data_IF_413041580592
#
_entry.id   IF_413041580592
#
_cell.length_a   1.000
_cell.length_b   1.000
_cell.length_c   1.000
_cell.angle_alpha   90.00
_cell.angle_beta   90.00
_cell.angle_gamma   90.00
#
_symmetry.space_group_name_H-M   'P 1'
#
loop_
_entity.id
_entity.type
_entity.pdbx_description
1 polymer ?
#
# COMPACT_ATOMS: atom_id res chain seq x y z
N UNK A 1 -30.86 35.66 9.35
CA UNK A 1 -31.09 37.09 9.10
C UNK A 1 -30.20 36.86 9.90
N UNK A 2 -28.64 37.18 9.77
CA UNK A 2 -27.80 38.42 10.39
C UNK A 2 -26.30 37.96 9.68
N UNK A 3 -26.43 39.17 9.15
CA UNK A 3 -25.20 40.13 7.65
C UNK A 3 -24.09 40.69 8.36
N UNK A 4 -22.87 40.25 8.19
CA UNK A 4 -21.87 40.27 8.76
C UNK A 4 -21.09 40.83 7.35
N UNK A 5 -20.72 42.45 7.72
CA UNK A 5 -20.52 43.08 6.44
C UNK A 5 -19.00 43.46 6.51
N UNK A 6 -18.20 42.60 5.30
CA UNK A 6 -16.91 43.15 4.83
C UNK A 6 -16.71 44.62 4.84
N UNK A 7 -15.64 44.87 5.48
CA UNK A 7 -14.71 46.08 5.53
C UNK A 7 -13.09 45.54 5.04
N UNK A 8 -13.57 46.96 3.98
CA UNK A 8 -12.18 46.42 2.73
C UNK A 8 -11.07 47.92 3.14
N UNK A 9 -10.12 47.17 3.29
CA UNK A 9 -9.12 48.34 3.81
C UNK A 9 -7.61 48.18 2.52
N UNK A 10 -7.95 49.07 1.94
CA UNK A 10 -6.67 49.21 0.55
C UNK A 10 -5.38 49.80 0.68
N UNK A 11 -3.87 48.25 0.90
CA UNK A 11 -2.79 49.60 0.83
C UNK A 11 -2.17 48.96 -0.46
N UNK A 12 -1.33 50.41 -0.84
CA UNK A 12 -0.63 50.05 -2.05
C UNK A 12 0.42 49.09 -2.53
N UNK A 13 1.26 48.88 -3.27
CA UNK A 13 2.09 48.18 -3.85
C UNK A 13 3.33 48.22 -3.61
N UNK A 14 4.10 47.16 -2.85
CA UNK A 14 5.82 47.04 -3.04
C UNK A 14 6.42 46.41 -4.17
N UNK A 15 7.21 47.03 -4.39
CA UNK A 15 8.21 46.95 -5.97
C UNK A 15 9.32 45.70 -5.83
N UNK A 16 9.21 45.27 -7.32
CA UNK A 16 10.42 44.47 -7.77
C UNK A 16 11.78 44.34 -6.90
N UNK A 17 11.96 42.42 -6.19
CA UNK A 17 13.50 42.47 -5.83
C UNK A 17 13.67 41.45 -6.28
N UNK A 18 14.42 40.68 -7.35
CA UNK A 18 15.67 39.81 -7.42
C UNK A 18 16.49 39.78 -7.03
N UNK A 19 16.64 38.35 -6.31
CA UNK A 19 18.13 37.87 -6.08
C UNK A 19 18.51 37.73 -7.38
N UNK A 20 19.99 37.95 -7.87
CA UNK A 20 21.11 37.02 -8.79
C UNK A 20 21.71 36.34 -7.94
N UNK A 21 22.36 35.93 -8.82
CA UNK A 21 23.79 34.86 -8.43
C UNK A 21 23.34 33.66 -7.91
N UNK A 22 24.14 32.65 -8.34
CA UNK A 22 25.14 32.03 -9.73
C UNK A 22 25.21 30.70 -10.52
N UNK A 23 25.16 30.76 -11.98
CA UNK A 23 25.10 29.68 -12.87
C UNK A 23 26.49 29.39 -12.37
N UNK A 24 27.16 28.26 -12.29
CA UNK A 24 28.05 27.55 -12.06
C UNK A 24 28.05 26.77 -13.60
N UNK A 25 29.09 27.01 -14.54
CA UNK A 25 29.39 26.38 -15.80
C UNK A 25 29.66 24.91 -15.66
N UNK A 26 29.01 24.02 -16.10
CA UNK A 26 29.63 22.54 -16.86
C UNK A 26 30.35 22.16 -17.88
N UNK A 27 32.04 22.60 -17.99
CA UNK A 27 32.52 22.69 -19.19
C UNK A 27 32.51 21.24 -19.58
N UNK A 28 32.08 20.64 -20.37
CA UNK A 28 33.03 19.40 -20.68
C UNK A 28 34.29 19.26 -21.57
N UNK A 29 35.04 18.55 -20.90
CA UNK A 29 36.49 18.53 -21.72
C UNK A 29 36.34 17.08 -21.87
N UNK A 30 36.30 16.91 -23.46
CA UNK A 30 36.97 15.76 -24.06
C UNK A 30 38.06 15.39 -24.06
N UNK A 31 39.04 14.39 -23.37
CA UNK A 31 40.19 13.88 -23.64
C UNK A 31 40.53 12.88 -24.34
N UNK A 32 40.27 12.69 -25.96
CA UNK A 32 41.25 11.76 -26.79
C UNK A 32 42.53 11.93 -26.49
N UNK A 33 43.00 10.68 -26.28
CA UNK A 33 44.65 10.03 -27.11
C UNK A 33 45.35 8.91 -26.43
N UNK A 34 45.84 8.51 -27.01
CA UNK A 34 47.04 8.18 -26.80
C UNK A 34 47.26 6.08 -26.71
N UNK A 35 46.64 5.69 -27.44
CA UNK A 35 47.49 3.62 -28.01
C UNK A 35 48.80 3.90 -27.69
N UNK A 36 49.35 3.38 -26.33
CA UNK A 36 50.93 3.23 -26.80
C UNK A 36 50.72 1.71 -26.20
N UNK A 37 51.74 0.54 -27.11
CA UNK A 37 51.80 -0.70 -26.66
C UNK A 37 53.14 -0.78 -25.88
N UNK A 38 53.27 -1.51 -24.76
CA UNK A 38 54.36 -1.66 -24.27
C UNK A 38 54.31 -2.96 -23.93
N UNK A 39 55.37 -3.65 -24.29
CA UNK A 39 55.58 -5.17 -23.97
C UNK A 39 56.69 -4.73 -22.55
N UNK A 40 56.04 -5.97 -21.50
CA UNK A 40 57.17 -6.47 -20.53
C UNK A 40 56.64 -6.84 -18.98
N UNK A 41 56.97 -8.12 -18.68
CA UNK A 41 57.05 -8.81 -17.53
C UNK A 41 55.78 -8.64 -16.28
N UNK A 42 56.06 -9.87 -15.77
CA UNK A 42 55.32 -10.28 -15.34
C UNK A 42 54.91 -9.73 -13.42
N UNK A 43 53.93 -9.12 -12.66
CA UNK A 43 53.95 -9.31 -10.99
C UNK A 43 52.84 -10.41 -10.84
N UNK A 44 52.94 -11.39 -10.69
CA UNK A 44 51.86 -12.42 -9.61
C UNK A 44 51.50 -11.13 -8.56
N UNK A 45 49.98 -11.30 -8.62
CA UNK A 45 49.36 -10.59 -7.35
C UNK A 45 47.83 -10.76 -7.71
N UNK A 46 47.72 -11.96 -7.14
CA UNK A 46 45.99 -12.56 -7.07
C UNK A 46 46.10 -11.22 -5.73
N UNK A 47 44.95 -10.37 -6.03
CA UNK A 47 44.37 -9.48 -5.49
C UNK A 47 42.64 -9.54 -6.04
N UNK A 48 42.04 -10.54 -6.84
CA UNK A 48 40.72 -10.45 -7.41
C UNK A 48 40.14 -9.68 -5.74
N UNK A 49 39.27 -8.51 -5.95
CA UNK A 49 38.65 -7.77 -5.58
C UNK A 49 37.14 -8.73 -5.37
N UNK A 50 37.32 -9.45 -4.39
CA UNK A 50 36.17 -10.35 -4.19
C UNK A 50 35.08 -9.02 -4.37
N UNK A 51 34.30 -9.71 -5.56
CA UNK A 51 32.51 -9.19 -5.31
C UNK A 51 31.89 -9.50 -3.58
N UNK A 52 31.82 -7.99 -3.36
CA UNK A 52 31.41 -7.67 -1.68
C UNK A 52 30.14 -8.68 -1.61
N UNK A 53 30.08 -9.68 -0.33
CA UNK A 53 29.01 -10.78 -0.27
C UNK A 53 27.98 -9.46 0.03
N UNK A 54 26.91 -9.13 -0.87
CA UNK A 54 25.77 -8.26 -0.38
C UNK A 54 25.11 -9.10 1.30
N UNK A 55 26.01 -7.92 1.94
CA UNK A 55 25.10 -7.69 3.43
C UNK A 55 23.27 -7.69 3.09
N UNK A 56 22.66 -8.56 3.96
CA UNK A 56 21.27 -8.24 4.34
C UNK A 56 20.72 -8.26 5.77
N UNK A 57 20.46 -7.08 5.72
CA UNK A 57 19.86 -7.22 7.71
C UNK A 57 19.12 -8.10 8.34
N UNK A 58 19.72 -8.76 8.89
CA UNK A 58 18.91 -10.04 9.67
C UNK A 58 17.66 -9.12 10.56
N UNK A 59 16.38 -9.54 10.12
CA UNK A 59 15.47 -8.95 10.84
C UNK A 59 14.96 -8.90 12.82
N UNK A 60 15.83 -9.99 13.15
CA UNK A 60 16.61 -10.46 14.48
C UNK A 60 17.29 -9.68 14.91
N UNK A 61 18.40 -9.38 14.36
CA UNK A 61 19.41 -8.27 14.76
C UNK A 61 18.70 -6.92 14.63
N UNK A 62 18.17 -6.56 14.32
CA UNK A 62 17.96 -5.37 13.47
C UNK A 62 16.24 -4.85 14.57
N UNK A 63 15.47 -6.15 14.99
CA UNK A 63 14.43 -6.15 16.13
C UNK A 63 14.79 -5.76 17.67
N UNK A 64 16.18 -6.66 17.60
CA UNK A 64 16.87 -6.58 18.90
C UNK A 64 17.43 -5.01 19.14
N UNK A 65 18.26 -4.36 18.10
CA UNK A 65 18.77 -3.09 18.41
C UNK A 65 17.97 -1.84 18.43
N UNK A 66 16.87 -2.18 18.29
CA UNK A 66 15.45 -1.69 18.40
C UNK A 66 15.13 -1.37 19.54
N UNK A 67 14.95 -2.61 20.32
CA UNK A 67 13.93 -2.88 21.24
C UNK A 67 15.13 -2.71 22.96
N UNK A 68 16.33 -3.15 22.48
CA UNK A 68 17.44 -2.85 23.07
C UNK A 68 17.96 -1.40 23.67
N UNK A 69 17.11 -0.45 22.98
CA UNK A 69 16.87 0.93 22.82
C UNK A 69 15.71 1.70 23.11
N UNK A 70 14.98 0.55 23.52
CA UNK A 70 13.34 1.14 24.01
C UNK A 70 12.27 1.25 23.44
N UNK A 71 12.53 1.33 22.10
CA UNK A 71 11.86 1.21 21.08
C UNK A 71 10.82 -0.17 20.69
N UNK A 72 10.30 -0.56 21.93
CA UNK A 72 9.68 -2.21 21.95
C UNK A 72 8.05 -1.93 21.71
N UNK A 73 7.50 -1.00 21.07
CA UNK A 73 6.04 -1.04 20.82
C UNK A 73 5.86 -0.66 19.05
N UNK A 74 5.36 -1.25 18.37
CA UNK A 74 5.20 -1.52 17.01
C UNK A 74 3.68 -1.15 16.70
N UNK A 75 3.39 -0.50 15.61
CA UNK A 75 2.24 -0.21 14.96
C UNK A 75 2.26 0.23 13.37
N UNK A 76 1.47 -0.07 12.64
CA UNK A 76 1.14 -0.44 11.37
C UNK A 76 0.71 -1.01 10.19
N UNK A 77 1.38 -0.26 8.69
CA UNK A 77 0.55 -1.20 7.65
C UNK A 77 1.22 -2.67 7.09
N UNK A 78 1.17 -3.38 7.04
CA UNK A 78 2.19 -4.12 6.24
C UNK A 78 2.14 -4.06 4.98
N UNK A 79 4.29 -4.13 4.35
CA UNK A 79 4.88 -3.80 3.11
C UNK A 79 5.32 -4.40 2.76
N UNK A 80 5.42 -4.72 1.41
CA UNK A 80 6.38 -5.79 0.61
C UNK A 80 8.01 -5.69 0.95
N UNK A 81 8.11 -4.26 1.35
CA UNK A 81 9.76 -4.63 1.16
C UNK A 81 10.21 -4.59 2.91
N UNK A 82 9.33 -4.77 3.87
CA UNK A 82 8.79 -4.61 5.18
C UNK A 82 8.64 -6.23 5.32
N UNK A 83 8.28 -6.93 4.58
CA UNK A 83 7.69 -8.04 4.66
C UNK A 83 8.14 -9.12 6.09
N UNK A 84 9.53 -9.34 5.53
CA UNK A 84 10.43 -10.05 6.27
C UNK A 84 10.32 -9.93 7.99
N UNK A 85 10.76 -7.98 8.06
CA UNK A 85 10.88 -7.58 9.24
C UNK A 85 9.71 -7.47 10.35
N UNK A 86 8.59 -7.01 9.16
CA UNK A 86 6.89 -7.31 9.77
C UNK A 86 6.86 -8.76 10.17
N UNK A 87 7.02 -10.02 9.53
CA UNK A 87 6.77 -11.33 10.29
C UNK A 87 7.89 -11.35 11.11
N UNK A 88 8.58 -11.10 11.56
CA UNK A 88 9.68 -11.08 12.74
C UNK A 88 9.05 -10.42 14.20
N UNK A 89 8.46 -9.30 13.21
CA UNK A 89 8.03 -8.20 14.64
C UNK A 89 6.51 -9.26 14.94
N UNK A 90 5.65 -9.71 14.41
CA UNK A 90 4.40 -10.48 14.49
C UNK A 90 4.67 -11.81 15.19
N UNK A 91 5.71 -12.17 14.91
CA UNK A 91 6.24 -13.85 15.60
C UNK A 91 7.18 -13.56 16.79
N UNK A 92 6.96 -12.34 17.37
CA UNK A 92 8.15 -12.25 18.62
C UNK A 92 8.31 -11.08 19.07
N UNK A 93 7.24 -10.32 19.26
CA UNK A 93 6.78 -9.22 19.79
C UNK A 93 5.29 -9.42 20.71
N UNK A 94 4.94 -9.41 22.19
CA UNK A 94 3.33 -9.55 22.49
C UNK A 94 2.79 -8.37 22.09
N UNK A 95 1.27 -9.37 22.15
CA UNK A 95 -0.20 -8.46 21.60
C UNK A 95 -0.31 -7.26 21.81
N UNK A 96 0.09 -7.11 22.95
CA UNK A 96 0.02 -5.60 23.83
C UNK A 96 0.81 -4.73 23.68
N UNK A 97 2.07 -4.81 22.48
CA UNK A 97 2.94 -4.33 22.09
C UNK A 97 2.99 -4.08 20.55
N UNK A 98 2.42 -4.99 19.93
CA UNK A 98 2.30 -4.59 18.64
C UNK A 98 0.93 -4.78 18.06
N UNK A 99 0.19 -3.87 17.08
CA UNK A 99 -0.47 -3.85 16.10
C UNK A 99 -0.94 -3.63 15.04
N UNK A 100 -1.56 -4.35 14.30
CA UNK A 100 -1.54 -4.31 12.54
C UNK A 100 -3.20 -3.03 12.94
N UNK A 101 -2.50 -1.66 12.05
CA UNK A 101 -4.06 -0.71 11.80
C UNK A 101 -4.45 -1.07 10.84
N UNK A 102 -5.62 -0.64 10.49
CA UNK A 102 -6.14 -0.72 9.54
C UNK A 102 -5.68 0.39 8.05
N UNK A 103 -5.39 1.72 8.39
CA UNK A 103 -4.49 2.31 7.78
C UNK A 103 -2.96 3.18 8.21
N UNK A 104 -2.57 3.86 7.35
CA UNK A 104 -1.28 4.00 7.61
C UNK A 104 -1.43 5.50 9.18
N UNK A 105 -2.63 6.35 8.74
CA UNK A 105 -3.24 7.87 9.63
C UNK A 105 -3.46 6.86 10.92
N UNK A 106 -4.24 5.82 11.34
CA UNK A 106 -4.64 4.93 12.14
C UNK A 106 -3.43 4.47 13.19
N UNK A 107 -2.22 4.35 12.22
CA UNK A 107 -0.83 3.95 12.50
C UNK A 107 -0.37 5.23 13.85
N UNK A 108 -0.25 5.73 13.17
CA UNK A 108 0.40 7.01 13.89
C UNK A 108 -0.44 7.70 14.85
N UNK A 109 -1.94 7.77 14.88
CA UNK A 109 -2.76 8.14 15.93
C UNK A 109 -2.42 6.89 17.07
N UNK A 110 -2.50 5.63 16.84
CA UNK A 110 -1.87 4.62 18.05
C UNK A 110 -0.45 4.98 18.82
N UNK A 111 -0.16 5.29 17.82
CA UNK A 111 1.00 5.61 18.48
C UNK A 111 1.55 6.71 18.79
N UNK A 112 1.17 7.81 19.02
CA UNK A 112 0.47 8.96 19.70
C UNK A 112 0.20 8.90 20.80
N UNK A 113 -1.07 8.10 20.92
CA UNK A 113 -1.15 7.49 21.87
C UNK A 113 -0.74 7.00 22.79
N UNK A 114 0.39 5.80 22.45
CA UNK A 114 1.42 4.76 23.25
C UNK A 114 2.12 6.06 23.79
N UNK A 115 3.06 6.98 23.32
CA UNK A 115 3.79 7.49 23.47
C UNK A 115 3.61 8.10 24.63
N UNK A 116 1.98 9.40 24.51
CA UNK A 116 1.35 9.74 25.48
C UNK A 116 1.23 8.96 26.81
N UNK A 117 0.81 7.96 26.63
CA UNK A 117 0.80 7.16 27.98
C UNK A 117 2.08 6.64 28.95
N UNK A 118 2.88 6.28 28.03
CA UNK A 118 4.10 5.69 28.76
C UNK A 118 5.34 6.60 28.37
N UNK A 119 5.42 7.41 27.62
CA UNK A 119 6.69 8.38 27.55
C UNK A 119 7.60 7.81 26.87
N UNK A 120 7.62 6.35 25.99
CA UNK A 120 8.26 6.20 25.27
C UNK A 120 8.09 5.91 23.64
N UNK A 121 8.57 6.21 22.78
CA UNK A 121 9.12 6.23 21.16
C UNK A 121 8.55 4.99 20.85
N UNK A 122 7.09 5.22 20.17
CA UNK A 122 6.95 4.06 19.29
C UNK A 122 7.62 4.07 18.01
N UNK A 123 7.51 2.78 17.02
CA UNK A 123 7.99 2.82 16.13
C UNK A 123 6.55 2.11 15.24
N UNK A 124 6.50 2.92 13.71
CA UNK A 124 5.66 3.21 12.85
C UNK A 124 5.86 2.38 11.40
N UNK A 125 5.10 1.27 11.34
CA UNK A 125 6.03 0.65 10.14
C UNK A 125 5.12 1.26 8.79
N UNK A 126 4.95 1.64 7.74
CA UNK A 126 4.65 1.40 6.36
C UNK A 126 5.28 1.42 5.00
N UNK A 127 4.48 1.37 3.83
CA UNK A 127 4.94 1.56 2.37
C UNK A 127 4.86 3.05 2.32
N UNK A 128 5.94 3.53 1.70
CA UNK A 128 6.13 4.86 0.95
C UNK A 128 4.31 5.45 0.67
N UNK A 129 4.15 4.88 -0.40
CA UNK A 129 2.12 4.85 -1.26
C UNK A 129 1.18 5.43 0.08
N UNK A 130 1.40 4.75 1.26
CA UNK A 130 0.51 4.85 2.34
C UNK A 130 1.10 5.88 3.43
N UNK A 131 2.19 6.56 3.35
CA UNK A 131 2.32 7.99 3.52
C UNK A 131 1.35 8.78 3.45
N UNK A 132 0.70 8.94 2.12
CA UNK A 132 -0.18 10.07 2.20
C UNK A 132 -1.57 10.22 3.10
N UNK A 133 -1.64 9.11 3.60
CA UNK A 133 -2.52 8.62 4.68
C UNK A 133 -2.14 9.08 5.87
N UNK A 134 -0.92 8.82 6.18
CA UNK A 134 -0.15 9.97 7.69
C UNK A 134 0.26 10.81 7.73
N UNK A 135 0.19 11.65 6.78
CA UNK A 135 0.48 12.90 6.53
C UNK A 135 -0.30 13.78 7.41
N UNK A 136 -1.98 13.68 7.42
CA UNK A 136 -2.54 14.63 8.29
C UNK A 136 -1.84 14.25 9.54
N UNK A 137 -2.63 13.41 10.18
CA UNK A 137 -1.87 13.15 11.80
C UNK A 137 -0.22 13.52 12.19
N UNK A 138 0.79 13.09 10.95
CA UNK A 138 1.72 13.60 11.21
C UNK A 138 2.24 14.92 11.39
N UNK A 139 1.50 15.84 10.71
CA UNK A 139 1.24 17.21 10.80
C UNK A 139 0.33 18.19 12.13
N UNK A 140 -0.82 17.65 12.00
CA UNK A 140 -1.71 17.81 12.83
C UNK A 140 -1.55 17.52 14.50
N UNK A 141 -0.83 16.49 14.49
CA UNK A 141 -0.78 15.23 15.93
C UNK A 141 0.86 15.29 16.37
N UNK A 142 1.94 15.41 15.32
CA UNK A 142 3.18 14.82 15.80
C UNK A 142 4.07 15.84 15.50
N UNK A 143 3.92 16.65 14.88
CA UNK A 143 4.92 17.71 14.72
C UNK A 143 5.56 18.55 15.86
N UNK A 144 6.50 18.95 15.94
CA UNK A 144 6.88 19.90 17.31
C UNK A 144 6.46 21.05 17.63
N UNK A 145 5.58 22.12 16.26
CA UNK A 145 5.67 22.78 16.45
C UNK A 145 3.52 22.46 17.07
N UNK A 146 2.98 21.49 17.12
CA UNK A 146 1.36 21.10 17.53
C UNK A 146 1.92 20.42 18.89
N UNK A 147 1.97 19.21 19.24
CA UNK A 147 2.11 18.23 20.47
C UNK A 147 3.26 17.80 20.27
N UNK A 148 4.10 17.88 19.61
CA UNK A 148 5.78 17.36 19.80
C UNK A 148 5.92 15.81 20.07
N UNK A 149 5.64 14.73 19.44
CA UNK A 149 5.32 13.65 19.80
C UNK A 149 5.96 12.66 19.07
N UNK A 150 7.45 12.12 19.57
CA UNK A 150 8.02 11.77 19.00
C UNK A 150 8.09 10.18 18.31
N UNK A 151 8.21 9.80 17.43
CA UNK A 151 8.15 8.00 16.82
C UNK A 151 9.03 7.87 15.53
N UNK A 152 9.57 6.83 15.41
CA UNK A 152 10.47 6.10 14.38
C UNK A 152 9.40 5.77 13.30
N UNK A 153 9.23 6.32 12.05
CA UNK A 153 8.52 5.78 10.79
C UNK A 153 9.83 4.72 10.09
N UNK A 154 9.46 3.47 10.14
CA UNK A 154 10.22 2.78 8.92
C UNK A 154 8.96 2.77 7.62
N UNK A 155 9.78 3.52 6.67
CA UNK A 155 9.00 3.55 5.36
C UNK A 155 9.98 2.28 4.55
N UNK A 156 8.93 1.67 3.98
CA UNK A 156 9.41 0.60 2.73
C UNK A 156 9.45 1.68 1.17
N UNK A 157 10.27 2.15 1.08
CA UNK A 157 10.91 3.25 -0.67
C UNK A 157 10.63 2.13 -1.25
N UNK A 158 9.57 2.16 -1.89
CA UNK A 158 9.36 1.57 -3.26
C UNK A 158 8.96 2.58 -4.10
N UNK A 159 9.97 2.23 -5.39
CA UNK A 159 10.36 3.12 -6.60
C UNK A 159 11.38 3.79 -6.51
N UNK A 160 12.21 3.40 -5.49
CA UNK A 160 13.41 3.78 -5.50
C UNK A 160 14.12 4.71 -7.03
N UNK A 161 14.77 5.94 -7.12
CA UNK A 161 15.11 6.56 -8.07
C UNK A 161 16.44 5.72 -9.14
N UNK A 162 16.26 5.53 -10.37
CA UNK A 162 16.79 4.43 -10.79
C UNK A 162 17.05 2.86 -10.22
N UNK A 163 16.13 2.38 -9.90
CA UNK A 163 15.14 0.98 -9.52
C UNK A 163 14.14 1.00 -10.74
N UNK A 164 13.96 -0.12 -11.22
CA UNK A 164 12.65 -0.52 -12.12
C UNK A 164 11.76 -1.20 -11.21
N UNK A 165 10.66 -0.16 -11.12
CA UNK A 165 9.40 -0.80 -10.22
C UNK A 165 7.87 -0.45 -10.90
N UNK A 166 6.87 -0.89 -10.41
CA UNK A 166 5.65 -0.48 -11.50
C UNK A 166 5.83 0.96 -11.43
N UNK A 167 4.83 1.60 -12.50
CA UNK A 167 4.88 2.91 -12.95
C UNK A 167 4.22 3.67 -11.59
N UNK A 168 3.69 3.24 -10.49
CA UNK A 168 2.63 4.01 -9.59
C UNK A 168 3.85 4.10 -8.47
N UNK A 169 4.47 2.73 -8.43
CA UNK A 169 5.79 2.92 -7.49
C UNK A 169 7.02 3.82 -7.52
N UNK A 170 7.19 4.02 -9.20
CA UNK A 170 8.30 5.02 -9.53
C UNK A 170 7.56 6.46 -9.25
N UNK A 171 6.63 6.82 -9.41
CA UNK A 171 5.67 7.92 -8.98
C UNK A 171 6.01 8.33 -7.75
N UNK A 172 5.61 7.42 -6.56
CA UNK A 172 5.63 7.47 -5.09
C UNK A 172 7.33 7.77 -4.84
N UNK A 173 7.94 6.68 -5.29
CA UNK A 173 9.35 6.99 -4.65
C UNK A 173 10.27 7.98 -5.02
N UNK A 174 9.84 8.18 -6.15
CA UNK A 174 10.08 9.87 -6.69
C UNK A 174 9.92 11.02 -5.52
N UNK A 175 8.95 11.16 -5.18
CA UNK A 175 8.67 12.03 -4.55
C UNK A 175 8.80 12.25 -2.99
N UNK A 176 8.66 10.77 -2.67
CA UNK A 176 8.71 10.49 -0.99
C UNK A 176 9.98 11.20 -0.05
N UNK A 177 11.15 11.71 -0.62
CA UNK A 177 12.27 12.40 -0.05
C UNK A 177 11.33 13.99 -0.11
N UNK A 178 11.21 14.26 -1.04
CA UNK A 178 10.79 15.82 -1.45
C UNK A 178 8.99 16.09 -0.21
N UNK A 179 8.42 15.11 -0.16
CA UNK A 179 7.46 15.02 1.01
C UNK A 179 7.93 15.09 2.01
N UNK A 180 8.59 13.99 2.63
CA UNK A 180 9.08 14.13 3.76
C UNK A 180 10.19 15.33 4.38
N UNK A 181 10.86 16.18 3.50
CA UNK A 181 11.59 17.21 3.46
C UNK A 181 10.40 18.70 3.65
N UNK A 182 9.42 18.70 3.07
CA UNK A 182 8.46 19.62 3.02
C UNK A 182 7.71 19.48 3.93
N UNK A 183 7.29 18.11 4.58
CA UNK A 183 7.14 18.51 6.32
C UNK A 183 7.48 17.97 7.46
N UNK A 184 9.22 18.39 6.92
CA UNK A 184 9.93 19.12 7.83
C UNK A 184 10.12 17.74 9.13
N UNK A 185 10.33 16.36 8.30
CA UNK A 185 10.46 15.32 8.82
C UNK A 185 11.63 14.71 8.54
N UNK A 186 12.92 14.82 9.31
CA UNK A 186 14.40 14.93 9.36
C UNK A 186 14.22 12.97 8.64
N UNK A 187 14.97 12.41 7.90
CA UNK A 187 15.45 10.83 7.52
C UNK A 187 16.53 10.99 6.79
N UNK A 188 16.49 9.24 7.08
CA UNK A 188 17.81 9.09 5.92
C UNK A 188 17.32 7.14 5.65
N UNK A 189 17.96 6.78 4.57
CA UNK A 189 18.34 5.12 4.29
C UNK A 189 18.85 4.64 5.11
N UNK A 190 18.15 3.86 5.59
CA UNK A 190 18.50 2.58 6.12
C UNK A 190 19.56 1.44 5.53
N UNK A 191 21.19 1.48 6.36
CA UNK A 191 21.90 0.79 5.74
C UNK A 191 21.44 -1.06 5.96
N UNK A 192 22.00 -1.64 5.02
CA UNK A 192 21.13 -3.22 4.69
C UNK A 192 22.41 -4.08 5.52
N UNK A 193 22.74 -3.55 6.56
CA UNK A 193 24.10 -4.20 7.10
C UNK A 193 24.49 -3.67 8.71
N UNK A 194 24.64 -4.13 9.84
CA UNK A 194 23.96 -4.01 11.30
C UNK A 194 24.81 -2.89 11.59
N UNK A 195 26.28 -2.51 11.54
CA UNK A 195 26.99 -1.67 11.77
C UNK A 195 26.65 -0.33 10.99
N UNK A 196 25.93 -0.69 10.10
CA UNK A 196 25.38 1.15 9.54
C UNK A 196 24.03 1.07 9.93
N UNK A 197 23.24 0.13 10.17
CA UNK A 197 22.03 -0.07 10.84
C UNK A 197 21.89 0.66 11.90
N UNK A 198 22.89 0.36 12.81
CA UNK A 198 23.29 0.74 14.27
C UNK A 198 22.98 2.38 14.27
N UNK A 199 24.21 2.37 13.79
CA UNK A 199 24.88 4.19 13.34
C UNK A 199 23.33 4.84 13.26
N UNK A 200 22.65 4.15 12.16
CA UNK A 200 21.22 4.93 11.63
C UNK A 200 20.25 5.62 12.39
N UNK A 201 20.15 4.65 13.28
CA UNK A 201 18.91 4.08 14.68
C UNK A 201 19.32 4.95 15.96
N UNK A 202 20.99 5.17 15.59
CA UNK A 202 21.55 6.13 16.88
C UNK A 202 21.28 7.59 16.50
N UNK A 203 21.66 8.03 15.24
CA UNK A 203 21.70 9.14 14.37
C UNK A 203 19.53 9.53 14.93
N UNK A 204 18.83 8.60 14.95
CA UNK A 204 17.26 8.61 14.50
C UNK A 204 16.83 8.85 16.39
N UNK A 205 17.25 7.78 17.18
CA UNK A 205 17.13 8.23 18.46
C UNK A 205 17.85 9.58 19.02
N UNK A 206 18.89 10.26 18.78
CA UNK A 206 19.42 11.64 18.92
C UNK A 206 18.43 12.36 18.66
N UNK A 207 18.11 12.73 17.47
CA UNK A 207 16.84 13.40 16.58
C UNK A 207 15.52 13.49 17.29
N UNK A 208 14.87 12.26 17.60
CA UNK A 208 13.66 11.92 18.35
C UNK A 208 13.71 12.74 19.74
N UNK A 209 14.90 12.50 20.67
CA UNK A 209 15.55 13.03 21.67
C UNK A 209 15.25 14.64 21.94
N UNK A 210 16.08 15.42 20.53
CA UNK A 210 16.47 16.42 20.92
C UNK A 210 15.01 17.66 20.11
N UNK A 211 14.82 16.84 18.81
CA UNK A 211 13.42 17.30 18.30
C UNK A 211 12.13 17.28 19.09
N UNK A 212 12.02 15.93 19.22
CA UNK A 212 10.65 16.07 20.00
C UNK A 212 9.41 15.54 18.67
N UNK A 213 9.45 15.18 17.98
CA UNK A 213 8.89 14.88 16.88
C UNK A 213 9.49 13.41 15.57
N UNK A 214 8.86 13.40 14.50
CA UNK A 214 9.04 12.53 13.99
C UNK A 214 10.13 12.30 13.04
N UNK A 215 11.16 11.01 13.22
CA UNK A 215 11.73 10.47 12.27
C UNK A 215 11.89 9.13 11.59
N UNK A 216 12.39 9.31 10.18
CA UNK A 216 12.28 8.41 9.20
C UNK A 216 13.25 7.87 8.81
N UNK A 217 13.11 6.37 8.77
CA UNK A 217 14.12 5.58 8.12
C UNK A 217 13.54 4.59 6.59
N UNK A 218 14.04 5.55 5.71
CA UNK A 218 14.19 4.77 4.44
C UNK A 218 14.65 3.23 4.35
N UNK A 219 13.64 2.03 3.95
CA UNK A 219 14.06 0.70 3.74
C UNK A 219 14.39 0.68 2.24
N UNK A 220 15.21 0.16 1.82
CA UNK A 220 15.42 -0.51 0.31
C UNK A 220 14.53 -1.33 0.07
N UNK A 221 14.61 -1.98 -1.25
CA UNK A 221 14.51 -3.28 -1.98
C UNK A 221 15.36 -4.40 -1.60
N UNK A 222 14.88 -5.40 -0.62
CA UNK A 222 16.23 -6.34 -0.45
C UNK A 222 17.56 -5.58 0.60
N UNK A 223 16.65 -4.98 1.61
CA UNK A 223 17.30 -4.55 3.10
C UNK A 223 17.52 -5.52 4.04
N UNK A 224 16.55 -6.33 3.99
CA UNK A 224 16.21 -7.49 5.17
C UNK A 224 16.32 -9.06 4.66
N UNK A 225 17.19 -9.74 5.23
CA UNK A 225 17.64 -11.17 4.78
C UNK A 225 15.94 -11.92 4.58
N UNK A 226 15.70 -13.17 4.47
CA UNK A 226 14.27 -13.93 4.57
C UNK A 226 14.30 -13.62 5.69
N UNK A 227 12.79 -13.64 6.32
CA UNK A 227 12.10 -14.37 7.29
C UNK A 227 10.83 -14.88 7.12
N UNK A 228 10.30 -16.16 7.24
CA UNK A 228 8.80 -16.17 6.91
C UNK A 228 8.13 -16.22 8.27
N UNK A 229 7.13 -15.74 8.19
CA UNK A 229 5.95 -15.55 8.87
C UNK A 229 5.82 -17.10 9.78
N UNK A 230 5.95 -17.44 10.96
CA UNK A 230 5.79 -18.59 11.64
C UNK A 230 4.41 -19.10 12.48
N UNK A 231 3.45 -17.68 12.65
CA UNK A 231 2.69 -18.02 13.48
C UNK A 231 1.32 -18.01 12.03
N UNK A 232 0.58 -19.73 12.90
CA UNK A 232 -0.52 -19.89 11.66
C UNK A 232 -1.54 -19.55 12.77
N UNK A 233 -2.45 -18.65 11.92
CA UNK A 233 -4.26 -18.42 12.88
C UNK A 233 -4.95 -19.50 12.30
N UNK A 234 -5.99 -20.03 13.04
CA UNK A 234 -6.94 -21.02 12.76
C UNK A 234 -7.49 -20.60 11.91
N UNK A 235 -7.54 -21.14 10.94
CA UNK A 235 -8.78 -21.13 9.34
C UNK A 235 -9.36 -22.27 9.86
N UNK A 236 -10.85 -21.51 8.99
CA UNK A 236 -11.73 -23.14 9.03
C UNK A 236 -11.32 -23.84 8.36
N UNK A 237 -10.65 -24.91 8.58
CA UNK A 237 -10.68 -26.01 7.48
C UNK A 237 -11.23 -26.64 6.45
N UNK A 238 -12.68 -26.36 6.76
CA UNK A 238 -13.56 -26.22 5.69
C UNK A 238 -13.62 -25.48 4.22
N UNK A 239 -13.30 -24.17 4.81
CA UNK A 239 -12.95 -23.64 3.62
C UNK A 239 -11.16 -24.30 2.87
N UNK A 240 -12.34 -24.47 1.40
CA UNK A 240 -10.98 -24.47 0.80
C UNK A 240 -10.65 -24.57 -0.85
N UNK A 241 -11.53 -22.94 -0.84
CA UNK A 241 -11.71 -21.98 -2.28
C UNK A 241 -10.66 -21.45 -2.39
N UNK A 242 -9.72 -21.20 -3.28
CA UNK A 242 -8.99 -20.16 -3.90
C UNK A 242 -9.69 -18.81 -4.30
N UNK A 243 -8.70 -17.52 -3.80
CA UNK A 243 -9.43 -16.20 -4.01
C UNK A 243 -9.26 -16.36 -5.84
N UNK A 244 -8.77 -17.06 -6.30
CA UNK A 244 -8.63 -16.90 -7.96
C UNK A 244 -9.73 -17.84 -8.52
N UNK A 245 -10.39 -19.24 -7.93
CA UNK A 245 -11.29 -20.10 -8.48
C UNK A 245 -12.82 -19.09 -7.82
N UNK A 246 -12.47 -18.20 -7.07
CA UNK A 246 -13.89 -17.42 -6.59
C UNK A 246 -13.65 -16.03 -7.66
N UNK A 247 -12.72 -15.64 -7.58
CA UNK A 247 -12.80 -14.80 -9.02
C UNK A 247 -13.36 -14.89 -10.49
N UNK A 248 -12.73 -16.66 -10.84
CA UNK A 248 -13.35 -17.53 -11.53
C UNK A 248 -14.87 -17.65 -12.10
N UNK A 249 -15.29 -18.05 -10.86
CA UNK A 249 -16.53 -18.17 -10.86
C UNK A 249 -17.70 -17.00 -10.88
N UNK A 250 -16.95 -15.56 -10.50
CA UNK A 250 -17.77 -14.41 -10.26
C UNK A 250 -17.81 -13.78 -11.94
N UNK A 251 -16.60 -14.10 -12.84
CA UNK A 251 -16.55 -13.38 -14.01
C UNK A 251 -17.52 -14.60 -14.76
N UNK A 252 -17.32 -15.22 -14.46
CA UNK A 252 -17.66 -16.62 -15.64
C UNK A 252 -19.84 -16.13 -15.75
N UNK A 253 -20.07 -16.03 -14.37
CA UNK A 253 -21.64 -15.97 -13.90
C UNK A 253 -22.11 -14.76 -13.81
N UNK A 254 -21.68 -13.71 -14.45
CA UNK A 254 -21.85 -11.90 -14.69
C UNK A 254 -21.80 -11.91 -16.38
N UNK A 255 -22.87 -11.12 -16.71
CA UNK A 255 -22.79 -10.88 -18.25
C UNK A 255 -21.93 -10.14 -18.57
N UNK A 256 -21.42 -9.99 -19.87
CA UNK A 256 -20.31 -9.23 -20.62
C UNK A 256 -20.85 -7.59 -20.17
N UNK A 257 -22.09 -7.41 -20.63
CA UNK A 257 -22.25 -6.37 -20.15
C UNK A 257 -21.61 -4.87 -18.58
N UNK A 258 -21.60 -5.93 -17.94
CA UNK A 258 -21.35 -5.81 -16.64
C UNK A 258 -19.60 -5.13 -16.37
N UNK A 259 -19.22 -4.20 -15.94
CA UNK A 259 -18.11 -3.93 -15.68
C UNK A 259 -17.46 -4.19 -14.11
N UNK A 260 -16.03 -4.18 -14.19
CA UNK A 260 -15.28 -4.97 -12.77
C UNK A 260 -14.21 -3.22 -12.16
N UNK A 261 -14.40 -3.29 -11.11
CA UNK A 261 -13.27 -2.74 -10.48
C UNK A 261 -12.40 -3.36 -9.38
N UNK A 262 -11.26 -3.50 -9.54
CA UNK A 262 -10.28 -5.08 -8.93
C UNK A 262 -9.52 -4.21 -8.20
N UNK A 263 -9.31 -4.74 -7.04
CA UNK A 263 -8.54 -4.05 -6.02
C UNK A 263 -7.24 -4.44 -5.99
N UNK A 264 -5.85 -3.25 -5.27
CA UNK A 264 -4.43 -3.69 -5.57
C UNK A 264 -4.50 -4.97 -4.71
N UNK A 265 -2.97 -5.32 -5.24
CA UNK A 265 -2.56 -6.94 -4.98
C UNK A 265 -2.82 -8.30 -5.90
N UNK A 266 -3.12 -9.11 -4.99
CA UNK A 266 -3.03 -10.26 -5.95
C UNK A 266 -4.91 -10.48 -6.14
N UNK A 267 -5.21 -9.63 -6.04
CA UNK A 267 -7.16 -9.58 -6.53
C UNK A 267 -6.96 -9.52 -8.26
N UNK A 268 -6.53 -7.78 -8.63
CA UNK A 268 -6.37 -7.37 -10.20
C UNK A 268 -5.27 -8.09 -10.71
N UNK A 269 -4.41 -8.93 -10.18
CA UNK A 269 -3.55 -9.84 -11.03
C UNK A 269 -4.06 -11.32 -11.07
N UNK A 270 -4.56 -12.15 -10.19
CA UNK A 270 -5.67 -13.26 -10.70
C UNK A 270 -6.68 -12.95 -11.77
N UNK A 271 -7.33 -11.66 -12.04
CA UNK A 271 -8.83 -11.01 -12.65
C UNK A 271 -8.10 -10.86 -13.73
N UNK A 272 -6.38 -10.10 -14.16
CA UNK A 272 -5.99 -9.81 -15.64
C UNK A 272 -5.81 -11.53 -15.86
N UNK A 273 -5.24 -12.42 -15.55
CA UNK A 273 -4.53 -13.57 -15.96
C UNK A 273 -5.63 -14.63 -16.24
N UNK A 274 -6.82 -14.50 -15.37
CA UNK A 274 -8.10 -15.13 -15.78
C UNK A 274 -8.68 -14.57 -16.95
N UNK A 275 -8.85 -13.29 -17.13
CA UNK A 275 -9.51 -12.55 -18.82
C UNK A 275 -8.26 -13.31 -19.77
N UNK A 276 -6.82 -13.10 -19.58
CA UNK A 276 -6.06 -13.59 -20.74
C UNK A 276 -5.87 -14.88 -21.11
N UNK A 277 -6.22 -15.68 -19.98
CA UNK A 277 -6.73 -17.41 -20.56
C UNK A 277 -8.03 -18.01 -21.31
N UNK A 278 -8.29 -16.89 -21.62
CA UNK A 278 -9.62 -17.40 -22.62
C UNK A 278 -9.34 -17.48 -24.37
N UNK A 279 -10.46 -18.09 -24.98
CA UNK A 279 -10.12 -18.36 -26.30
C UNK A 279 -9.63 -17.06 -27.43
N UNK A 280 -10.06 -16.28 -27.26
CA UNK A 280 -9.65 -15.20 -27.65
C UNK A 280 -8.64 -14.60 -27.98
N UNK A 281 -7.47 -14.30 -28.43
CA UNK A 281 -6.07 -14.59 -29.20
C UNK A 281 -5.37 -13.02 -29.11
N UNK A 282 -6.63 -11.84 -29.24
CA UNK A 282 -6.29 -10.81 -28.77
C UNK A 282 -6.98 -10.08 -27.89
N UNK A 283 -5.50 -9.62 -26.95
CA UNK A 283 -5.58 -9.31 -25.33
C UNK A 283 -6.48 -7.84 -25.43
N UNK A 284 -6.54 -7.55 -26.71
CA UNK A 284 -7.22 -5.90 -26.71
C UNK A 284 -8.74 -5.66 -26.37
N UNK A 285 -9.26 -7.06 -26.44
CA UNK A 285 -10.89 -6.90 -26.21
C UNK A 285 -11.15 -7.35 -24.66
N UNK A 286 -10.38 -7.75 -24.27
CA UNK A 286 -10.40 -9.05 -23.26
C UNK A 286 -10.44 -8.27 -21.44
N UNK A 287 -9.52 -6.84 -21.98
CA UNK A 287 -9.45 -6.13 -20.74
C UNK A 287 -10.50 -5.06 -20.51
N UNK A 288 -11.52 -4.88 -21.68
CA UNK A 288 -11.81 -3.70 -21.69
C UNK A 288 -13.16 -3.60 -20.89
N UNK A 289 -13.39 -4.55 -20.02
CA UNK A 289 -14.39 -4.47 -18.31
C UNK A 289 -13.81 -4.18 -17.26
N UNK A 290 -12.88 -4.12 -17.08
CA UNK A 290 -11.92 -4.23 -16.10
C UNK A 290 -11.04 -2.58 -15.46
N UNK A 291 -11.75 -2.24 -14.44
CA UNK A 291 -10.38 -1.02 -14.04
C UNK A 291 -9.72 -1.81 -12.64
N UNK A 292 -8.21 -1.75 -13.78
CA UNK A 292 -7.06 -2.86 -12.09
C UNK A 292 -6.50 -1.39 -11.35
N UNK A 293 -7.55 -1.62 -10.24
CA UNK A 293 -6.55 -0.46 -9.00
C UNK A 293 -5.35 -0.77 -8.56
N UNK A 294 -3.80 -0.32 -9.17
CA UNK A 294 -2.87 -0.76 -9.33
C UNK A 294 -1.94 -0.69 -8.28
N UNK A 295 -2.91 0.75 -7.45
CA UNK A 295 -2.48 1.32 -6.31
C UNK A 295 -3.23 1.88 -5.55
N UNK A 296 -3.48 2.79 -4.15
CA UNK A 296 -4.07 3.55 -3.64
C UNK A 296 -5.14 2.33 -2.79
N UNK A 297 -4.65 1.19 -2.17
CA UNK A 297 -5.35 0.39 -1.63
C UNK A 297 -6.57 0.53 -0.84
N UNK A 298 -7.55 0.19 -0.70
CA UNK A 298 -9.14 0.63 0.16
C UNK A 298 -9.62 1.64 -1.04
N UNK A 299 -9.52 1.95 -1.98
CA UNK A 299 -10.33 2.77 -2.61
C UNK A 299 -10.99 1.81 -3.54
N UNK A 300 -10.72 1.08 -4.16
CA UNK A 300 -11.63 0.48 -4.69
C UNK A 300 -13.04 0.46 -5.84
N UNK A 301 -13.75 0.46 -4.05
CA UNK A 301 -15.10 0.56 -3.53
C UNK A 301 -15.65 1.76 -3.91
N UNK A 302 -14.57 2.63 -3.63
CA UNK A 302 -14.79 4.44 -3.81
C UNK A 302 -14.76 4.69 -5.42
N UNK A 303 -14.44 4.13 -6.10
CA UNK A 303 -13.64 4.26 -7.67
C UNK A 303 -15.02 3.60 -8.19
N UNK A 304 -15.69 2.25 -7.94
CA UNK A 304 -16.40 1.52 -8.21
C UNK A 304 -18.02 2.35 -7.90
N UNK A 305 -18.04 2.96 -6.93
CA UNK A 305 -19.28 3.95 -6.49
C UNK A 305 -18.89 5.04 -7.63
N UNK A 306 -17.80 5.69 -7.37
CA UNK A 306 -18.15 6.96 -8.83
C UNK A 306 -18.48 6.35 -9.90
N UNK A 307 -18.26 5.25 -10.84
CA UNK A 307 -18.53 4.77 -11.89
C UNK A 307 -19.98 4.25 -11.99
N UNK A 308 -20.27 3.60 -10.80
CA UNK A 308 -22.08 3.46 -11.10
C UNK A 308 -22.86 4.53 -10.90
N UNK A 309 -22.26 5.29 -10.26
CA UNK A 309 -23.36 7.28 -10.48
C UNK A 309 -23.17 7.29 -12.22
N UNK A 310 -22.22 6.99 -12.68
CA UNK A 310 -21.99 7.61 -13.86
C UNK A 310 -22.37 6.61 -15.17
N UNK A 311 -22.63 5.40 -14.81
CA UNK A 311 -23.37 4.42 -15.95
C UNK A 311 -24.57 3.94 -14.83
N UNK A 312 -25.95 4.29 -14.48
CA UNK A 312 -26.65 3.90 -13.92
C UNK A 312 -27.59 2.61 -14.46
N UNK A 313 -27.06 2.44 -16.10
CA UNK A 313 -27.88 1.09 -16.95
C UNK A 313 -26.88 0.14 -16.76
N UNK A 314 -25.98 0.32 -15.88
CA UNK A 314 -24.80 -0.86 -16.01
C UNK A 314 -24.38 -1.29 -14.13
N UNK A 315 -24.45 -3.04 -14.30
CA UNK A 315 -23.80 -3.04 -12.88
C UNK A 315 -22.47 -2.90 -12.96
N UNK A 316 -21.75 -2.30 -11.87
CA UNK A 316 -20.66 -2.22 -11.19
C UNK A 316 -20.45 -3.07 -10.16
N UNK A 317 -18.89 -4.20 -10.42
CA UNK A 317 -18.99 -5.22 -9.29
C UNK A 317 -17.14 -4.53 -8.97
N UNK A 318 -17.42 -3.96 -7.80
CA UNK A 318 -16.20 -4.19 -6.84
C UNK A 318 -15.65 -5.46 -6.58
N UNK A 319 -14.66 -6.01 -6.72
CA UNK A 319 -13.60 -7.01 -6.55
C UNK A 319 -12.82 -6.35 -5.52
N UNK A 320 -12.84 -6.20 -3.65
CA UNK A 320 -13.01 -5.90 -2.97
C UNK A 320 -11.62 -7.18 -2.35
N UNK A 321 -10.63 -6.78 -1.69
CA UNK A 321 -10.02 -8.03 -0.60
C UNK A 321 -10.35 -7.37 1.23
N UNK A 322 -10.05 -8.01 1.92
CA UNK A 322 -10.85 -8.10 3.46
C UNK A 322 -10.11 -6.52 3.90
N UNK A 323 -8.52 -6.35 3.75
CA UNK A 323 -7.65 -5.66 4.12
C UNK A 323 -8.24 -4.79 3.59
N UNK A 324 -8.21 -4.51 2.16
CA UNK A 324 -8.74 -3.21 1.65
C UNK A 324 -10.24 -2.44 2.44
N UNK A 325 -11.07 -3.60 2.06
CA UNK A 325 -12.04 -2.68 2.76
C UNK A 325 -12.06 -2.20 3.66
N UNK A 326 -11.51 -2.82 5.07
CA UNK A 326 -11.30 -2.32 6.10
C UNK A 326 -10.42 -1.25 6.65
N UNK A 327 -9.09 -0.47 5.16
CA UNK A 327 -8.89 0.45 5.16
C UNK A 327 -9.43 1.60 5.31
N UNK A 328 -10.52 1.37 4.38
CA UNK A 328 -11.28 2.47 4.21
C UNK A 328 -12.96 2.01 4.29
N UNK A 329 -13.23 1.62 5.73
CA UNK A 329 -14.35 0.66 5.85
C UNK A 329 -15.47 2.08 5.54
N UNK A 330 -15.51 3.24 6.13
CA UNK A 330 -16.00 4.93 5.91
C UNK A 330 -16.49 4.66 5.00
N UNK A 331 -15.97 4.01 3.49
CA UNK A 331 -16.74 4.20 1.90
C UNK A 331 -18.08 3.20 2.10
N UNK A 332 -18.15 2.21 2.88
CA UNK A 332 -19.71 1.62 3.29
C UNK A 332 -21.00 2.27 3.52
N UNK A 333 -20.67 3.31 4.35
CA UNK A 333 -21.93 4.24 4.74
C UNK A 333 -22.41 5.70 3.50
N UNK A 334 -21.32 5.61 2.76
CA UNK A 334 -21.15 6.25 1.64
C UNK A 334 -21.69 5.66 0.57
N UNK A 335 -21.81 4.55 0.41
CA UNK A 335 -22.34 3.50 -0.66
C UNK A 335 -23.61 3.34 -0.28
N UNK A 336 -23.86 2.88 0.91
CA UNK A 336 -25.58 3.07 1.25
C UNK A 336 -25.94 3.67 1.42
N UNK A 337 -25.79 4.83 1.15
CA UNK A 337 -26.10 5.67 1.51
C UNK A 337 -26.53 6.64 -0.06
N UNK A 338 -26.00 6.46 -0.70
CA UNK A 338 -26.50 6.54 -2.51
C UNK A 338 -27.45 5.65 -2.52
N UNK A 339 -27.57 4.60 -2.22
CA UNK A 339 -28.69 3.54 -2.13
C UNK A 339 -28.43 3.37 -3.98
N UNK A 340 -27.58 2.94 -4.43
CA UNK A 340 -27.68 2.86 -6.17
C UNK A 340 -27.78 0.93 -6.47
N UNK A 341 -28.91 1.10 -7.39
CA UNK A 341 -29.26 -1.01 -7.55
C UNK A 341 -28.20 -1.47 -8.33
N UNK A 342 -27.02 -0.91 -8.84
CA UNK A 342 -26.49 -1.14 -10.19
C UNK A 342 -24.90 -1.16 -9.48
N UNK A 343 -24.61 -1.14 -7.77
CA UNK A 343 -23.78 -1.44 -7.67
C UNK A 343 -23.71 -2.70 -6.48
N UNK A 344 -22.44 -3.67 -6.76
CA UNK A 344 -22.13 -4.61 -6.57
C UNK A 344 -20.68 -4.89 -5.58
N UNK A 345 -20.86 -5.33 -4.14
CA UNK A 345 -19.71 -5.31 -3.48
C UNK A 345 -19.65 -6.76 -3.37
N UNK A 346 -17.89 -7.13 -3.72
CA UNK A 346 -17.62 -8.61 -3.11
C UNK A 346 -16.44 -8.22 -2.45
N UNK A 347 -16.36 -9.14 -1.30
CA UNK A 347 -15.33 -9.04 -0.41
C UNK A 347 -14.91 -10.15 -0.24
N UNK A 348 -13.34 -10.50 -1.16
CA UNK A 348 -12.47 -11.74 -0.92
C UNK A 348 -11.69 -11.53 0.62
N UNK A 349 -12.49 -12.50 1.34
CA UNK A 349 -11.68 -12.67 2.57
C UNK A 349 -10.80 -13.48 2.98
N UNK A 350 -9.54 -13.70 3.02
CA UNK A 350 -8.50 -14.70 3.51
C UNK A 350 -8.00 -14.38 4.57
N UNK A 351 -8.45 -13.38 5.11
CA UNK A 351 -8.15 -13.04 6.75
C UNK A 351 -6.47 -12.05 7.19
N UNK A 352 -5.94 -12.04 5.29
CA UNK A 352 -4.58 -11.66 5.63
C UNK A 352 -4.29 -11.00 4.47
N UNK A 353 -3.35 -9.18 5.07
CA UNK A 353 -2.62 -8.81 3.79
C UNK A 353 -1.53 -9.55 2.88
N UNK A 354 -2.27 -10.75 2.35
CA UNK A 354 -1.60 -11.64 1.32
C UNK A 354 -0.59 -11.28 0.94
N UNK A 355 -0.59 -10.38 -0.43
CA UNK A 355 0.59 -9.81 -0.94
C UNK A 355 1.42 -8.96 -0.86
N UNK A 356 1.87 -9.03 0.68
CA UNK A 356 3.02 -8.30 1.14
C UNK A 356 3.16 -8.59 2.36
N UNK A 357 3.13 -10.09 2.25
CA UNK A 357 3.94 -10.83 3.65
C UNK A 357 2.64 -11.86 4.35
N UNK A 358 1.79 -11.76 4.29
CA UNK A 358 0.58 -12.58 4.80
C UNK A 358 0.43 -12.09 6.50
N UNK A 359 0.39 -10.98 7.26
CA UNK A 359 -0.11 -10.90 8.20
C UNK A 359 -1.40 -10.82 8.52
N UNK A 360 -1.72 -10.92 9.49
CA UNK A 360 -3.75 -11.52 9.94
C UNK A 360 -4.23 -9.44 9.85
N UNK A 361 -5.68 -9.55 9.06
CA UNK A 361 -6.30 -8.95 9.20
C UNK A 361 -7.29 -8.98 10.51
N UNK A 362 -8.16 -8.20 10.71
CA UNK A 362 -9.21 -7.91 11.52
C UNK A 362 -10.14 -8.77 11.19
N UNK A 363 -10.23 -9.26 9.78
CA UNK A 363 -11.66 -9.69 8.86
C UNK A 363 -12.18 -11.32 9.62
N UNK A 364 -12.00 -11.57 10.03
CA UNK A 364 -12.14 -13.22 10.53
C UNK A 364 -12.89 -12.63 11.61
N UNK A 365 -12.76 -11.84 12.48
CA UNK A 365 -13.37 -11.45 14.00
C UNK A 365 -14.61 -10.29 13.80
N UNK A 366 -15.16 -10.52 12.40
CA UNK A 366 -16.37 -9.06 12.14
C UNK A 366 -17.56 -9.68 11.33
N UNK A 367 -18.21 -9.43 11.22
CA UNK A 367 -19.63 -9.95 10.13
C UNK A 367 -19.49 -8.51 8.90
N UNK A 368 -18.80 -8.82 8.12
CA UNK A 368 -19.07 -7.95 6.88
C UNK A 368 -20.51 -7.75 6.31
N UNK A 369 -21.34 -9.02 6.05
CA UNK A 369 -22.53 -8.41 5.76
C UNK A 369 -23.43 -7.57 6.75
N UNK A 370 -23.51 -7.67 8.34
CA UNK A 370 -23.79 -7.45 9.23
C UNK A 370 -23.72 -5.54 9.05
N UNK A 371 -22.02 -5.57 8.79
CA UNK A 371 -21.66 -3.78 9.19
C UNK A 371 -22.05 -3.56 7.88
N UNK A 372 -22.51 -3.82 6.58
CA UNK A 372 -23.02 -3.76 5.09
C UNK A 372 -24.65 -3.31 5.02
N UNK A 373 -25.53 -3.93 5.87
CA UNK A 373 -26.47 -4.17 6.27
C UNK A 373 -26.58 -2.84 7.33
N UNK A 374 -26.30 -2.41 8.14
CA UNK A 374 -25.82 -1.77 8.88
C UNK A 374 -25.24 0.01 8.19
N UNK A 375 -24.95 -0.24 7.64
CA UNK A 375 -24.71 0.62 6.56
C UNK A 375 -25.39 1.09 5.89
N UNK A 376 -26.03 0.52 5.09
CA UNK A 376 -27.66 0.75 4.38
C UNK A 376 -27.97 -0.22 3.12
N UNK A 377 -26.56 -1.14 3.20
CA UNK A 377 -26.86 -2.08 1.84
C UNK A 377 -27.86 -2.71 1.91
N UNK A 378 -28.82 -3.05 0.61
CA UNK A 378 -30.38 -3.72 0.80
C UNK A 378 -30.02 -5.03 0.88
N UNK A 379 -29.39 -5.61 -0.28
CA UNK A 379 -29.14 -6.91 -0.04
C UNK A 379 -27.27 -7.30 0.62
N UNK A 380 -27.22 -8.20 1.28
CA UNK A 380 -25.92 -8.51 2.33
C UNK A 380 -25.89 -10.06 1.96
N UNK A 381 -25.15 -11.35 1.65
CA UNK A 381 -24.79 -12.49 1.78
C UNK A 381 -23.30 -12.79 1.87
N UNK A 382 -23.33 -13.80 2.64
CA UNK A 382 -21.72 -14.97 2.75
C UNK A 382 -21.92 -15.76 1.87
N UNK A 383 -20.43 -16.47 1.10
CA UNK A 383 -20.39 -17.85 0.42
C UNK A 383 -18.81 -18.12 0.81
N UNK A 384 -19.15 -19.72 1.12
CA UNK A 384 -17.78 -20.31 1.48
C UNK A 384 -17.71 -21.54 0.32
N UNK A 385 -18.42 -22.29 -0.58
CA UNK A 385 -18.47 -22.90 -1.51
C UNK A 385 -18.72 -22.29 -2.73
N UNK A 386 -18.45 -22.79 -4.18
CA UNK A 386 -18.57 -22.71 -5.37
C UNK A 386 -20.05 -22.32 -5.66
N UNK A 387 -21.18 -23.30 -5.01
CA UNK A 387 -22.03 -23.11 -5.02
C UNK A 387 -22.79 -21.95 -4.65
N UNK A 388 -22.44 -21.76 -3.70
CA UNK A 388 -23.16 -20.38 -2.59
C UNK A 388 -22.91 -19.05 -3.72
N UNK A 389 -21.17 -19.28 -4.02
CA UNK A 389 -21.09 -18.36 -4.50
C UNK A 389 -22.15 -18.10 -6.09
N UNK A 390 -21.74 -18.86 -7.05
CA UNK A 390 -22.90 -19.15 -8.11
C UNK A 390 -24.34 -18.81 -7.66
N UNK A 391 -24.78 -19.23 -6.95
CA UNK A 391 -26.67 -18.53 -6.33
C UNK A 391 -26.00 -17.25 -5.93
N UNK A 392 -25.07 -17.17 -5.38
CA UNK A 392 -25.25 -15.73 -4.53
C UNK A 392 -25.24 -14.14 -5.82
N UNK A 393 -24.06 -14.73 -7.36
CA UNK A 393 -23.99 -13.88 -8.32
C UNK A 393 -24.86 -13.67 -8.40
N UNK A 394 -26.32 -14.63 -9.27
CA UNK A 394 -27.35 -15.04 -9.62
C UNK A 394 -28.17 -13.83 -9.36
N UNK A 395 -28.44 -14.08 -7.86
CA UNK A 395 -29.18 -13.35 -6.66
C UNK A 395 -28.83 -11.60 -6.93
N UNK A 396 -27.78 -11.81 -6.67
CA UNK A 396 -27.00 -10.17 -6.49
C UNK A 396 -26.92 -9.44 -7.85
N UNK A 397 -26.93 -9.89 -9.11
CA UNK A 397 -27.67 -9.26 -10.37
C UNK A 397 -28.96 -8.73 -10.21
N UNK A 398 -30.31 -8.95 -9.86
CA UNK A 398 -31.11 -8.84 -9.94
C UNK A 398 -31.30 -7.66 -8.27
N UNK A 399 -30.52 -8.03 -7.70
CA UNK A 399 -30.90 -8.04 -6.53
C UNK A 399 -31.39 -6.41 -6.44
N UNK A 400 -32.25 -5.78 -5.79
CA UNK A 400 -31.60 -3.84 -4.90
C UNK A 400 -30.68 -4.34 -4.31
N UNK A 401 -29.66 -2.68 -5.31
CA UNK A 401 -28.67 -2.45 -4.64
C UNK A 401 -28.42 -1.48 -3.68
N UNK A 402 -27.51 -0.89 -3.30
CA UNK A 402 -25.94 -1.41 -3.27
C UNK A 402 -26.31 -2.66 -2.17
N UNK A 403 -25.21 -4.10 -3.17
CA UNK A 403 -25.39 -5.33 -2.65
C UNK A 403 -23.92 -5.30 -2.29
N UNK A 404 -23.91 -6.51 -1.30
CA UNK A 404 -22.54 -6.92 -0.52
C UNK A 404 -22.24 -8.73 -0.32
N UNK A 405 -21.74 -9.18 -1.41
CA UNK A 405 -21.45 -10.54 -1.04
C UNK A 405 -20.16 -10.91 -0.20
N UNK A 406 -19.43 -11.19 1.09
CA UNK A 406 -18.41 -11.30 1.52
C UNK A 406 -18.06 -13.26 0.96
N UNK A 407 -17.30 -13.53 0.65
CA UNK A 407 -16.51 -14.88 -0.14
C UNK A 407 -15.56 -15.05 0.70
N UNK A 408 -15.74 -15.87 1.80
CA UNK A 408 -14.56 -16.57 2.45
C UNK A 408 -13.63 -17.36 1.40
N UNK A 409 -12.10 -17.47 1.36
CA UNK A 409 -11.62 -18.14 0.48
C UNK A 409 -10.00 -18.25 0.98
N UNK A 410 -9.25 -19.30 1.02
CA UNK A 410 -7.94 -19.39 1.49
C UNK A 410 -7.22 -18.72 1.24
N UNK A 411 -5.99 -18.49 2.47
CA UNK A 411 -4.74 -17.98 1.94
C UNK A 411 -3.63 -18.40 1.02
N UNK A 412 -3.66 -17.26 -0.15
CA UNK A 412 -2.36 -17.71 -0.72
C UNK A 412 -2.98 -17.23 -2.18
N UNK A 413 -2.00 -17.07 -3.30
CA UNK A 413 -1.70 -17.21 -4.56
C UNK A 413 -1.11 -18.20 -5.73
N UNK A 414 -1.31 -18.59 -6.35
CA UNK A 414 0.06 -19.41 -7.76
C UNK A 414 1.27 -18.90 -7.58
N UNK A 415 1.85 -19.91 -7.38
CA UNK A 415 3.78 -19.73 -7.17
C UNK A 415 3.92 -18.85 -8.41
N UNK A 416 3.99 -18.94 -9.74
CA UNK A 416 3.85 -18.37 -11.33
C UNK A 416 2.51 -16.59 -11.32
N UNK A 417 1.97 -16.54 -9.85
CA UNK A 417 0.75 -15.48 -10.65
C UNK A 417 1.95 -14.47 -10.74
N UNK A 418 1.88 -13.52 -12.45
CA UNK A 418 2.22 -13.20 -13.02
C UNK A 418 1.63 -11.51 -12.55
N UNK A 419 1.92 -10.13 -13.09
CA UNK A 419 1.46 -8.84 -13.28
C UNK A 419 1.39 -8.99 -14.42
N UNK A 420 -0.22 -7.64 -14.55
CA UNK A 420 0.01 -7.34 -15.92
C UNK A 420 0.32 -6.64 -16.41
N UNK A 421 0.72 -7.51 -18.05
CA UNK A 421 1.72 -6.61 -18.67
C UNK A 421 0.95 -5.74 -19.70
N UNK A 422 0.25 -4.27 -19.13
CA UNK A 422 -0.37 -3.76 -19.79
C UNK A 422 -0.50 -2.24 -18.89
N UNK A 423 0.09 -1.22 -19.89
CA UNK A 423 0.00 -0.17 -18.94
C UNK A 423 -1.26 0.41 -18.25
N UNK A 424 -1.30 0.79 -16.99
CA UNK A 424 -2.63 1.25 -16.19
C UNK A 424 -2.84 2.48 -17.18
N UNK A 425 -2.45 3.04 -18.26
CA UNK A 425 -3.24 4.33 -19.08
C UNK A 425 -4.10 3.79 -20.19
N UNK A 426 -3.65 2.34 -20.70
CA UNK A 426 -4.01 1.79 -21.53
C UNK A 426 -5.01 0.70 -21.11
N UNK A 427 -5.37 0.64 -19.72
CA UNK A 427 -5.90 -0.25 -18.88
C UNK A 427 -7.21 1.02 -18.97
N UNK A 428 -6.93 1.86 -18.81
CA UNK A 428 -7.96 2.67 -18.16
C UNK A 428 -8.90 3.53 -19.64
N UNK A 429 -7.78 3.66 -20.56
CA UNK A 429 -8.45 3.70 -22.02
C UNK A 429 -9.71 2.68 -22.60
N UNK A 430 -8.65 1.63 -22.74
CA UNK A 430 -9.82 0.03 -22.42
C UNK A 430 -11.07 0.51 -22.01
N UNK A 431 -11.05 0.64 -20.58
CA UNK A 431 -11.79 0.66 -19.64
C UNK A 431 -13.13 1.96 -19.97
N UNK A 432 -12.47 3.13 -20.52
CA UNK A 432 -13.50 4.57 -20.52
C UNK A 432 -13.99 3.83 -21.95
N UNK A 433 -13.00 3.22 -22.85
CA UNK A 433 -14.24 3.00 -24.13
C UNK A 433 -15.17 2.04 -23.77
N UNK A 434 -15.15 0.80 -23.20
CA UNK A 434 -16.39 0.49 -22.82
C UNK A 434 -17.23 0.69 -22.44
N UNK A 435 -16.97 1.30 -21.36
CA UNK A 435 -18.00 2.50 -20.41
C UNK A 435 -19.20 3.06 -21.17
N UNK A 436 -18.55 3.22 -22.59
CA UNK A 436 -19.08 4.82 -23.05
C UNK A 436 -19.90 3.51 -24.45
N UNK A 437 -19.51 2.50 -24.79
CA UNK A 437 -20.82 1.54 -25.47
C UNK A 437 -21.93 1.36 -24.52
#
# INVERSE_FOLDING_TARGET
MMMMTMMCRRTKPLTNRRPNWLTGIWSSAALTTGLAKSTGQGFDSESALTETIRDFLPPAEFYSLLTNRGLDFFAGVPDSLLKDFCAYVQDNTAHAKHIICANEGASISVAAGYHLSTQKTPVVYMQNSGFGNSVNPLVSLCDPAVYSLPMLLLIGWRGEPGKRDESQHLVQGRVTPSLLADLGIPFQVLPDFIEGATAAVDTAIHTLNTRQGPYALLVRRQCFSRYKLQSKEAVDDNIILSREEAIELIISNTPEWDAFVATTGFTSRELYELRMKGPIKDGSQKLTRDFLTVGSMGHASAIALGIAMGKPSRNIWCLDGDGACLMHMGNMTTIGSRSLPNFKHIILNNGAHDSVGGQPTGALNIDFPAIAKASGYKTVLSATTSQEITSAINLLAEAPGPSLLEIRVIKGARKNLGRPNVRPVDNKHAFMKFLSA
#
